data_IF_144303319410
#
_entry.id   IF_144303319410
#
_cell.length_a   1.000
_cell.length_b   1.000
_cell.length_c   1.000
_cell.angle_alpha   90.00
_cell.angle_beta   90.00
_cell.angle_gamma   90.00
#
_symmetry.space_group_name_H-M   'P 1'
#
loop_
_entity.id
_entity.type
_entity.pdbx_description
1 polymer ?
#
# COMPACT_ATOMS: atom_id res chain seq x y z
N UNK A 1 -28.01 -48.51 -12.21
CA UNK A 1 -26.60 -47.34 -12.33
C UNK A 1 -26.43 -46.35 -10.98
N UNK A 2 -25.86 -47.20 -10.51
CA UNK A 2 -24.29 -45.92 -9.94
C UNK A 2 -24.74 -45.77 -8.53
N UNK A 3 -25.02 -46.09 -7.36
CA UNK A 3 -24.54 -45.37 -6.15
C UNK A 3 -23.58 -45.05 -5.92
N UNK A 4 -22.21 -46.20 -6.76
CA UNK A 4 -21.17 -45.66 -6.21
C UNK A 4 -20.51 -44.27 -7.07
N UNK A 5 -20.78 -44.10 -8.06
CA UNK A 5 -20.96 -43.01 -8.77
C UNK A 5 -21.75 -41.82 -8.67
N UNK A 6 -22.74 -41.65 -7.54
CA UNK A 6 -23.14 -40.22 -6.58
C UNK A 6 -22.10 -40.25 -5.82
N UNK A 7 -21.78 -41.22 -4.87
CA UNK A 7 -20.76 -40.92 -3.79
C UNK A 7 -19.38 -40.31 -4.77
N UNK A 8 -18.76 -41.20 -5.69
CA UNK A 8 -17.39 -40.21 -6.36
C UNK A 8 -17.89 -38.91 -6.96
N UNK A 9 -18.91 -38.78 -7.48
CA UNK A 9 -19.33 -37.02 -8.09
C UNK A 9 -19.20 -36.33 -6.83
N UNK A 10 -19.93 -36.86 -5.72
CA UNK A 10 -19.66 -35.58 -4.73
C UNK A 10 -18.52 -35.37 -3.98
N UNK A 11 -17.17 -36.84 -3.96
CA UNK A 11 -15.96 -36.52 -3.26
C UNK A 11 -15.29 -35.61 -4.38
N UNK A 12 -15.43 -35.66 -5.17
CA UNK A 12 -14.85 -35.01 -6.84
C UNK A 12 -15.49 -33.73 -6.57
N UNK A 13 -16.81 -33.29 -6.47
CA UNK A 13 -16.99 -32.09 -5.85
C UNK A 13 -16.76 -31.16 -4.45
N UNK A 14 -16.57 -31.85 -3.57
CA UNK A 14 -16.03 -31.27 -2.08
C UNK A 14 -14.62 -31.06 -2.17
N UNK A 15 -13.72 -31.94 -3.21
CA UNK A 15 -12.37 -31.86 -3.44
C UNK A 15 -11.95 -30.53 -4.31
N UNK A 16 -13.06 -30.35 -5.21
CA UNK A 16 -12.65 -28.75 -5.63
C UNK A 16 -13.48 -27.26 -4.99
N UNK A 17 -14.34 -27.87 -4.47
CA UNK A 17 -14.66 -27.06 -3.25
C UNK A 17 -13.47 -26.40 -2.33
N UNK A 18 -13.06 -27.69 -1.37
CA UNK A 18 -11.89 -27.57 -0.60
C UNK A 18 -10.40 -27.17 -1.44
N UNK A 19 -10.06 -27.39 -2.46
CA UNK A 19 -8.99 -26.50 -3.54
C UNK A 19 -9.41 -25.09 -3.50
N UNK A 20 -10.65 -24.67 -3.70
CA UNK A 20 -10.88 -23.22 -4.74
C UNK A 20 -10.77 -22.36 -2.84
N UNK A 21 -11.24 -23.16 -1.99
CA UNK A 21 -10.93 -22.70 -0.70
C UNK A 21 -9.84 -22.16 -0.19
N UNK A 22 -9.06 -23.02 -0.63
CA UNK A 22 -7.29 -22.44 -0.11
C UNK A 22 -6.95 -21.75 -1.45
N UNK A 23 -6.93 -21.67 -2.25
CA UNK A 23 -6.52 -20.75 -3.40
C UNK A 23 -7.03 -19.00 -3.05
N UNK A 24 -8.17 -19.44 -2.68
CA UNK A 24 -9.17 -17.57 -1.96
C UNK A 24 -9.28 -17.56 -0.51
N UNK A 25 -7.52 -17.62 0.12
CA UNK A 25 -7.61 -17.21 1.32
C UNK A 25 -7.62 -15.49 1.41
N UNK A 26 -8.67 -15.50 1.93
CA UNK A 26 -9.20 -13.79 1.75
C UNK A 26 -8.48 -13.19 3.01
N UNK A 27 -6.88 -13.03 2.55
CA UNK A 27 -6.52 -12.12 3.68
C UNK A 27 -6.93 -10.78 3.95
N UNK A 28 -8.07 -10.66 5.20
CA UNK A 28 -8.75 -9.13 5.65
C UNK A 28 -7.17 -7.90 5.44
N UNK A 29 -8.08 -7.59 3.76
CA UNK A 29 -6.98 -6.15 3.00
C UNK A 29 -7.11 -5.21 4.84
N UNK A 30 -6.61 -5.45 5.65
CA UNK A 30 -6.67 -4.13 6.79
C UNK A 30 -5.75 -2.68 5.57
N UNK A 31 -6.53 -1.97 5.74
CA UNK A 31 -5.72 -0.55 5.14
C UNK A 31 -4.81 -0.02 5.79
N UNK A 32 -4.07 -0.60 6.62
CA UNK A 32 -3.24 -0.60 7.37
C UNK A 32 -2.15 -1.47 7.67
N UNK A 33 -0.66 -1.08 8.13
CA UNK A 33 0.03 -2.49 8.02
C UNK A 33 -0.17 -3.22 9.69
N UNK A 34 -0.61 -4.38 9.85
CA UNK A 34 -0.92 -5.13 11.03
C UNK A 34 0.93 -5.70 11.31
N UNK A 35 1.73 -5.89 10.39
CA UNK A 35 2.87 -6.51 10.53
C UNK A 35 4.00 -5.71 9.58
N UNK A 36 5.61 -5.54 10.08
CA UNK A 36 6.67 -5.13 9.22
C UNK A 36 7.63 -6.00 8.92
N UNK A 37 8.52 -5.86 7.79
CA UNK A 37 9.06 -6.37 7.40
C UNK A 37 10.95 -5.44 7.68
N UNK A 38 11.61 -6.12 8.10
CA UNK A 38 12.96 -5.75 8.45
C UNK A 38 14.16 -5.54 6.92
N UNK A 39 13.90 -6.44 6.41
CA UNK A 39 14.16 -6.35 4.87
C UNK A 39 14.21 -5.40 4.47
N UNK A 40 15.46 -5.46 3.81
CA UNK A 40 15.28 -3.93 2.80
C UNK A 40 14.98 -4.45 1.15
N UNK A 41 14.09 -3.35 0.76
CA UNK A 41 13.30 -3.30 -0.24
C UNK A 41 14.09 -3.24 -1.54
N UNK A 42 13.95 -3.93 -2.81
CA UNK A 42 15.27 -4.00 -3.74
C UNK A 42 14.52 -3.25 -4.84
N UNK A 43 13.13 -3.59 -5.25
CA UNK A 43 12.10 -2.43 -6.15
C UNK A 43 12.39 -1.14 -5.76
N UNK A 44 12.19 -0.58 -7.12
CA UNK A 44 12.11 1.13 -6.79
C UNK A 44 11.05 1.44 -6.10
N UNK A 45 11.79 2.66 -5.11
CA UNK A 45 10.70 3.24 -3.96
C UNK A 45 10.08 4.46 -4.54
N UNK A 46 8.90 4.81 -4.85
CA UNK A 46 8.25 6.27 -5.72
C UNK A 46 7.83 7.21 -4.32
N UNK A 47 7.64 6.64 -3.05
CA UNK A 47 7.33 7.65 -2.58
C UNK A 47 7.35 6.46 -1.02
N UNK A 48 6.79 7.21 0.42
CA UNK A 48 6.23 6.61 1.81
C UNK A 48 5.34 7.47 2.05
N UNK A 49 4.85 6.64 3.37
CA UNK A 49 3.88 7.24 4.41
C UNK A 49 3.95 6.81 5.97
N UNK A 50 4.20 7.40 6.45
CA UNK A 50 4.48 7.36 7.79
C UNK A 50 2.77 6.83 8.63
N UNK A 51 2.92 5.51 9.25
CA UNK A 51 1.89 4.90 9.66
C UNK A 51 2.35 4.84 10.97
N UNK A 52 1.14 5.87 12.00
CA UNK A 52 0.82 6.00 13.37
C UNK A 52 0.77 5.03 14.17
N UNK A 53 0.87 4.13 14.96
CA UNK A 53 0.53 2.51 15.97
C UNK A 53 -0.79 3.33 16.17
N UNK A 54 -1.93 2.46 16.03
CA UNK A 54 -3.13 2.35 16.50
C UNK A 54 -3.77 0.94 16.27
N UNK A 55 -3.89 0.49 17.12
CA UNK A 55 -4.19 -1.50 17.24
C UNK A 55 -5.40 -1.46 16.08
N UNK A 56 -5.43 -2.45 15.35
CA UNK A 56 -4.34 -3.41 14.82
C UNK A 56 -3.39 -3.52 14.13
N UNK A 57 -3.04 -1.61 13.29
CA UNK A 57 -2.19 -1.46 12.71
C UNK A 57 -0.91 -1.10 13.59
N UNK A 58 0.14 -1.44 13.44
CA UNK A 58 1.50 -1.19 14.12
C UNK A 58 2.18 0.10 13.79
N UNK A 59 3.36 0.43 14.65
CA UNK A 59 3.67 1.59 13.99
C UNK A 59 5.16 1.51 12.70
N UNK A 60 5.05 2.16 11.25
CA UNK A 60 5.16 1.21 10.06
C UNK A 60 5.60 2.57 9.39
N UNK A 61 6.52 2.40 8.48
CA UNK A 61 7.05 2.54 7.44
C UNK A 61 6.60 2.28 6.46
N UNK A 62 5.23 2.93 5.39
CA UNK A 62 4.72 2.61 4.45
C UNK A 62 5.35 3.16 3.13
N UNK A 63 6.36 1.98 2.47
CA UNK A 63 6.73 2.44 1.12
C UNK A 63 6.46 2.14 0.06
N UNK A 64 5.28 3.56 -1.13
CA UNK A 64 5.23 3.09 -2.39
C UNK A 64 6.47 2.78 -3.08
N UNK A 65 5.84 1.54 -3.75
CA UNK A 65 6.65 0.75 -4.52
C UNK A 65 6.28 0.77 -5.96
N UNK A 66 6.79 -0.02 -7.04
CA UNK A 66 6.37 -0.21 -8.01
C UNK A 66 5.64 -1.48 -8.11
N UNK A 67 5.56 -1.91 -7.68
CA UNK A 67 4.46 -3.25 -7.07
C UNK A 67 3.67 -3.61 -6.54
N UNK A 68 3.81 -2.37 -5.89
CA UNK A 68 2.47 -2.00 -4.33
C UNK A 68 3.27 -2.16 -2.87
N UNK A 69 2.16 -1.33 -2.00
CA UNK A 69 2.65 -0.73 -0.60
C UNK A 69 3.52 -2.03 0.03
N UNK A 70 5.36 -1.33 0.86
CA UNK A 70 5.47 -2.48 1.49
C UNK A 70 5.60 -1.89 2.88
N UNK A 71 5.11 -2.65 3.74
CA UNK A 71 5.18 -2.40 5.04
C UNK A 71 6.84 -2.80 5.96
N UNK A 72 7.33 -1.70 6.46
CA UNK A 72 8.95 -1.89 6.64
C UNK A 72 8.68 -0.73 8.47
N UNK A 73 9.41 -1.89 8.80
CA UNK A 73 9.58 -1.33 10.24
C UNK A 73 10.41 0.01 10.48
N UNK A 74 10.14 0.70 11.68
CA UNK A 74 10.49 2.27 11.69
C UNK A 74 11.97 2.24 12.22
N UNK A 75 12.48 1.50 12.55
CA UNK A 75 13.70 1.35 13.54
C UNK A 75 14.70 0.87 12.50
N UNK A 76 15.19 0.11 11.26
CA UNK A 76 15.51 -0.23 10.83
C UNK A 76 16.57 0.83 9.72
N UNK A 77 17.90 1.32 10.10
CA UNK A 77 18.63 2.47 9.37
C UNK A 77 18.34 2.81 8.32
N UNK A 78 17.99 1.62 7.35
CA UNK A 78 18.00 1.85 5.59
C UNK A 78 16.86 2.52 5.57
N UNK A 79 15.57 2.21 6.41
CA UNK A 79 14.23 2.90 6.55
C UNK A 79 14.49 4.63 6.50
N UNK A 80 15.50 4.63 7.61
CA UNK A 80 15.46 5.83 7.87
C UNK A 80 16.57 7.23 6.63
N UNK A 81 17.23 6.30 6.47
CA UNK A 81 18.47 6.87 5.35
C UNK A 81 17.19 7.05 3.71
N UNK A 82 16.58 6.53 3.16
CA UNK A 82 15.68 6.66 2.76
C UNK A 82 15.09 6.92 2.20
N UNK A 83 13.87 7.54 3.96
CA UNK A 83 12.95 8.61 4.02
C UNK A 83 13.76 9.63 3.88
N UNK A 84 14.89 10.12 4.39
CA UNK A 84 15.57 11.02 4.02
C UNK A 84 16.08 11.68 2.96
N UNK A 85 16.31 10.79 2.16
CA UNK A 85 16.90 10.76 0.66
C UNK A 85 15.58 11.44 -0.45
N UNK A 86 14.32 10.51 -0.37
CA UNK A 86 13.29 10.95 -0.82
C UNK A 86 12.63 12.82 -0.32
N UNK A 87 12.63 12.44 0.98
CA UNK A 87 12.66 14.43 1.41
C UNK A 87 13.14 15.19 0.88
N UNK A 88 14.95 14.98 0.80
CA UNK A 88 15.92 15.80 0.52
C UNK A 88 15.15 15.81 -1.59
N UNK A 89 14.58 14.79 -2.50
CA UNK A 89 14.36 15.08 -3.37
C UNK A 89 12.94 15.93 -3.65
N UNK A 90 11.90 15.68 -2.50
CA UNK A 90 10.71 16.26 -2.89
C UNK A 90 11.60 18.20 -2.50
N UNK A 91 11.79 18.51 -1.38
CA UNK A 91 12.20 19.80 -1.48
C UNK A 91 13.36 20.46 -2.82
N UNK A 92 13.64 19.93 -3.33
CA UNK A 92 14.68 20.08 -4.77
C UNK A 92 13.43 20.31 -5.86
N UNK A 93 12.80 19.33 -5.96
CA UNK A 93 11.16 19.60 -7.00
C UNK A 93 10.47 20.57 -6.73
N UNK A 94 10.48 20.86 -5.49
CA UNK A 94 9.56 21.95 -5.06
C UNK A 94 10.17 23.77 -5.34
N UNK A 95 11.47 23.51 -5.27
CA UNK A 95 12.42 25.02 -5.74
C UNK A 95 12.24 25.26 -7.51
N UNK A 96 11.78 24.10 -8.15
CA UNK A 96 12.04 24.07 -9.70
C UNK A 96 10.46 24.41 -10.27
N UNK A 97 9.59 24.06 -9.32
CA UNK A 97 7.79 24.23 -9.35
C UNK A 97 7.24 25.24 -9.35
N UNK A 98 8.14 26.39 -8.69
CA UNK A 98 7.09 27.83 -8.23
C UNK A 98 6.89 28.46 -9.27
N UNK A 99 5.60 28.73 -8.80
CA UNK A 99 4.38 29.51 -10.37
C UNK A 99 5.35 31.05 -10.35
N UNK A 100 5.61 31.06 -11.68
CA UNK A 100 5.04 32.32 -12.57
C UNK A 100 4.17 32.34 -12.85
N UNK A 101 3.19 32.88 -12.16
CA UNK A 101 2.05 33.03 -12.44
C UNK A 101 0.57 33.43 -11.28
N UNK A 102 1.13 34.41 -10.42
CA UNK A 102 0.07 35.42 -9.92
C UNK A 102 -0.26 36.27 -10.69
N UNK A 103 -1.39 36.14 -11.62
CA UNK A 103 -2.03 36.72 -12.10
C UNK A 103 -3.02 37.20 -10.97
N UNK A 104 -2.85 38.55 -10.44
CA UNK A 104 -3.96 39.43 -9.88
C UNK A 104 -5.07 39.16 -10.47
N UNK A 105 -6.31 38.92 -10.13
CA UNK A 105 -7.54 39.43 -10.71
C UNK A 105 -8.10 40.12 -10.09
N UNK A 106 -8.97 40.89 -10.87
CA UNK A 106 -9.64 41.96 -10.09
C UNK A 106 -10.58 42.20 -9.87
N UNK A 107 -11.00 42.13 -8.29
CA UNK A 107 -12.35 42.00 -8.15
C UNK A 107 -13.39 42.65 -8.69
N UNK A 108 -14.71 42.07 -9.09
CA UNK A 108 -16.07 42.56 -9.67
C UNK A 108 -16.71 43.76 -8.62
N UNK A 109 -16.87 44.71 -9.05
CA UNK A 109 -17.61 45.65 -7.64
C UNK A 109 -19.26 45.68 -8.26
N UNK A 110 -20.10 45.19 -7.47
CA UNK A 110 -21.38 44.97 -7.41
C UNK A 110 -21.83 46.34 -7.73
N UNK A 111 -23.03 46.63 -8.48
CA UNK A 111 -24.00 48.17 -8.42
C UNK A 111 -25.12 48.08 -7.80
N UNK A 112 -25.06 48.87 -6.92
CA UNK A 112 -26.52 49.16 -6.71
C UNK A 112 -27.67 49.43 -7.49
#
# INVERSE_FOLDING_TARGET
MTLTGRLTSCLLMLAIISIAVFVTGAEKVHSCCTQVSTKRITVPILGYKIQKWNPPCVKAVIFETEDGPKCSHWKEDWVFEKVMQLEKARRSQATTSSPTGRAMTPKPSVPL
#
